data_IF_652446205847
#
_entry.id   IF_652446205847
#
_cell.length_a   1.000
_cell.length_b   1.000
_cell.length_c   1.000
_cell.angle_alpha   90.00
_cell.angle_beta   90.00
_cell.angle_gamma   90.00
#
_symmetry.space_group_name_H-M   'P 1'
#
loop_
_entity.id
_entity.type
_entity.pdbx_description
1 polymer ?
#
# COMPACT_ATOMS: atom_id res chain seq x y z
N UNK A 1 3.53 -10.49 8.31
CA UNK A 1 3.60 -8.64 8.15
C UNK A 1 3.09 -8.43 9.75
N UNK A 2 3.10 -6.96 10.03
CA UNK A 2 3.39 -6.81 11.37
C UNK A 2 1.53 -6.42 11.60
N UNK A 3 1.45 -6.65 12.78
CA UNK A 3 -0.35 -5.69 13.04
C UNK A 3 -0.09 -5.06 13.83
N UNK A 4 -0.87 -3.85 13.58
CA UNK A 4 -0.86 -2.63 14.19
C UNK A 4 -2.34 -1.83 14.54
N UNK A 5 -2.46 -1.41 15.77
CA UNK A 5 -3.76 -0.87 16.45
C UNK A 5 -3.44 0.73 16.26
N UNK A 6 -4.53 1.57 16.16
CA UNK A 6 -4.44 2.60 16.08
C UNK A 6 -4.38 3.36 17.61
N UNK A 7 -3.65 4.40 17.85
CA UNK A 7 -3.71 4.82 18.97
C UNK A 7 -5.11 5.18 19.98
N UNK A 8 -6.09 5.27 19.30
CA UNK A 8 -7.47 5.49 20.17
C UNK A 8 -8.39 4.32 20.25
N UNK A 9 -8.04 2.89 19.50
CA UNK A 9 -8.42 1.70 19.80
C UNK A 9 -7.73 1.07 20.53
N UNK A 10 -6.10 0.97 20.78
CA UNK A 10 -5.32 1.04 21.77
C UNK A 10 -5.49 1.52 22.94
N UNK A 11 -5.81 2.87 23.56
CA UNK A 11 -6.22 3.38 24.86
C UNK A 11 -7.36 2.42 25.12
N UNK A 12 -8.36 1.87 25.07
CA UNK A 12 -9.47 1.40 25.23
C UNK A 12 -9.34 0.30 25.24
N UNK A 13 -10.69 -0.67 25.94
CA UNK A 13 -10.32 -2.05 26.56
C UNK A 13 -10.51 -3.47 25.65
N UNK A 14 -10.87 -2.59 24.38
CA UNK A 14 -10.80 -3.78 22.98
C UNK A 14 -9.96 -3.48 22.37
N UNK A 15 -8.90 -2.55 22.62
CA UNK A 15 -7.56 -2.51 21.81
C UNK A 15 -6.19 -3.35 23.03
N UNK A 16 -6.79 -2.97 23.90
CA UNK A 16 -5.58 -3.77 24.78
C UNK A 16 -5.93 -5.43 24.83
N UNK A 17 -7.10 -5.44 24.60
CA UNK A 17 -7.49 -7.20 24.55
C UNK A 17 -6.72 -7.46 23.14
N UNK A 18 -6.89 -6.71 22.16
CA UNK A 18 -6.46 -7.07 20.76
C UNK A 18 -4.56 -7.37 20.90
N UNK A 19 -4.08 -6.32 21.37
CA UNK A 19 -2.75 -6.19 22.09
C UNK A 19 -2.11 -7.61 22.94
N UNK A 20 -3.17 -8.26 23.85
CA UNK A 20 -2.78 -9.29 24.45
C UNK A 20 -2.98 -10.54 23.85
N UNK A 21 -4.35 -10.71 22.73
CA UNK A 21 -4.77 -11.72 22.27
C UNK A 21 -4.19 -12.04 20.79
N UNK A 22 -3.73 -10.82 20.20
CA UNK A 22 -3.53 -11.01 18.54
C UNK A 22 -1.99 -10.51 18.40
N UNK A 23 -1.28 -10.15 19.65
CA UNK A 23 0.04 -9.21 19.61
C UNK A 23 0.15 -7.84 18.84
N UNK A 24 -1.22 -7.17 18.32
CA UNK A 24 -0.83 -5.95 17.93
C UNK A 24 -0.08 -5.39 18.47
N UNK A 25 0.52 -4.62 17.36
CA UNK A 25 1.13 -3.39 17.89
C UNK A 25 0.26 -1.80 18.00
N UNK A 26 0.42 -1.00 19.21
CA UNK A 26 -0.47 0.10 19.33
C UNK A 26 0.67 0.78 18.73
N UNK A 27 0.10 1.70 17.72
CA UNK A 27 0.46 3.44 17.21
C UNK A 27 0.69 4.25 18.21
N UNK A 28 2.11 4.59 17.85
CA UNK A 28 2.33 5.85 19.29
C UNK A 28 1.67 7.16 18.37
N UNK A 29 1.52 7.39 17.51
CA UNK A 29 0.84 8.51 16.54
C UNK A 29 -0.18 8.18 16.35
N UNK A 30 -1.02 9.17 15.91
CA UNK A 30 -1.86 9.13 14.77
C UNK A 30 -2.14 8.70 13.85
N UNK A 31 -2.73 7.45 13.32
CA UNK A 31 -2.59 6.80 12.17
C UNK A 31 -2.78 7.60 10.56
N UNK A 32 -3.71 8.76 11.06
CA UNK A 32 -4.09 9.65 9.47
C UNK A 32 -2.47 10.47 9.31
N UNK A 33 -2.47 10.75 10.36
CA UNK A 33 -0.70 11.81 10.50
C UNK A 33 0.53 10.74 9.80
N UNK A 34 0.54 9.31 10.68
CA UNK A 34 1.26 8.78 10.64
C UNK A 34 1.50 7.32 10.05
N UNK A 35 0.60 6.76 9.33
CA UNK A 35 0.47 5.38 9.10
C UNK A 35 1.55 4.40 8.86
N UNK A 36 1.49 3.29 9.48
CA UNK A 36 2.14 2.23 9.06
C UNK A 36 3.00 2.37 7.73
N UNK A 37 3.80 1.44 7.77
CA UNK A 37 4.47 1.63 6.21
C UNK A 37 3.56 0.68 5.55
N UNK A 38 3.36 -0.11 5.79
CA UNK A 38 3.10 -1.74 5.65
C UNK A 38 2.44 -2.68 6.88
N UNK A 39 1.83 -3.67 6.42
CA UNK A 39 0.94 -4.61 7.33
C UNK A 39 -0.54 -4.20 7.31
N UNK A 40 -1.66 -4.90 8.76
CA UNK A 40 -2.53 -4.59 9.26
C UNK A 40 -2.37 -3.66 9.88
N UNK A 41 -3.34 -2.21 9.71
CA UNK A 41 -4.49 -1.70 10.53
C UNK A 41 -5.74 -1.94 10.84
N UNK A 42 -5.58 -2.27 12.20
CA UNK A 42 -6.91 -2.42 12.90
C UNK A 42 -7.63 -0.93 13.63
N UNK A 43 -8.49 -0.58 12.82
CA UNK A 43 -9.23 0.72 13.57
C UNK A 43 -10.66 0.42 14.27
N UNK A 44 -11.36 1.30 14.67
CA UNK A 44 -12.88 1.14 15.49
C UNK A 44 -13.05 2.23 14.45
N UNK A 45 -14.76 1.64 13.98
CA UNK A 45 -15.16 2.74 12.89
C UNK A 45 -16.06 3.99 13.34
N UNK A 46 -15.62 4.48 14.80
CA UNK A 46 -15.97 5.69 15.39
C UNK A 46 -14.43 6.53 15.20
N UNK A 47 -13.76 6.50 15.05
CA UNK A 47 -12.48 6.99 14.42
C UNK A 47 -12.38 7.88 13.03
N UNK A 48 -13.74 6.71 12.38
CA UNK A 48 -14.26 7.23 10.78
C UNK A 48 -14.86 8.03 10.61
N UNK A 49 -14.59 9.74 11.28
CA UNK A 49 -15.89 10.42 11.67
C UNK A 49 -16.80 11.26 10.71
N UNK A 50 -15.26 11.53 8.90
CA UNK A 50 -15.82 11.89 8.25
C UNK A 50 -15.43 11.09 7.00
N UNK A 51 -15.36 11.82 5.83
CA UNK A 51 -15.37 11.66 4.76
C UNK A 51 -13.66 11.40 4.09
N UNK A 52 -12.99 12.28 4.78
CA UNK A 52 -11.88 12.61 4.64
C UNK A 52 -10.71 11.69 5.33
N UNK A 53 -11.26 11.29 6.26
CA UNK A 53 -10.88 10.52 7.21
C UNK A 53 -11.07 8.71 6.91
N UNK A 54 -12.04 8.56 6.28
CA UNK A 54 -12.24 7.73 5.63
C UNK A 54 -11.78 7.11 3.81
N UNK A 55 -11.17 8.26 3.17
CA UNK A 55 -10.38 8.30 2.62
C UNK A 55 -9.05 8.12 2.37
N UNK A 56 -8.68 9.00 3.66
CA UNK A 56 -6.92 8.80 3.79
C UNK A 56 -6.90 6.74 4.27
N UNK A 57 -7.77 6.21 5.48
CA UNK A 57 -7.48 4.91 5.61
C UNK A 57 -7.88 4.62 4.22
N UNK A 58 -8.85 4.38 3.41
CA UNK A 58 -8.87 3.98 1.93
C UNK A 58 -7.15 3.88 0.89
N UNK A 59 -7.01 5.05 0.98
CA UNK A 59 -5.73 5.19 0.45
C UNK A 59 -4.95 4.53 0.56
N UNK A 60 -4.39 4.48 2.00
CA UNK A 60 -3.19 3.75 2.60
C UNK A 60 -3.70 1.89 2.07
N UNK A 61 -5.00 1.52 3.02
CA UNK A 61 -4.71 0.48 2.39
C UNK A 61 -5.59 0.19 1.25
N UNK A 62 -5.57 0.66 -0.08
CA UNK A 62 -5.15 0.27 -1.21
C UNK A 62 -3.42 -0.10 -1.78
N UNK A 63 -2.67 0.36 -0.90
CA UNK A 63 -0.87 0.33 -1.30
C UNK A 63 -0.85 -1.37 -1.22
N UNK A 64 -0.04 -1.55 -1.81
CA UNK A 64 0.09 -3.07 -1.77
C UNK A 64 1.50 -3.20 -0.37
N UNK A 65 0.89 -4.92 0.15
CA UNK A 65 1.07 -4.87 1.34
C UNK A 65 0.17 -4.29 2.80
N UNK A 66 -0.46 -3.63 2.50
CA UNK A 66 -1.01 -2.49 3.36
C UNK A 66 -2.72 -3.25 3.67
N UNK A 67 -3.10 -3.45 4.37
CA UNK A 67 -4.49 -4.03 4.77
C UNK A 67 -5.04 -3.20 6.15
N UNK A 68 -6.18 -2.67 5.77
CA UNK A 68 -6.92 -1.74 6.83
C UNK A 68 -8.43 -3.16 7.10
N UNK A 69 -8.59 -2.78 8.23
CA UNK A 69 -9.66 -3.59 9.66
C UNK A 69 -10.16 -2.75 10.19
N UNK A 70 -12.01 -2.06 9.69
CA UNK A 70 -12.68 -1.48 10.77
C UNK A 70 -13.43 -2.44 11.39
N UNK A 71 -13.77 -2.16 12.73
CA UNK A 71 -14.05 -2.61 13.54
C UNK A 71 -14.80 -2.29 14.40
N UNK A 72 -16.47 -2.73 15.50
CA UNK A 72 -17.31 -2.07 15.96
C UNK A 72 -17.63 -0.88 14.89
N UNK A 73 -18.55 -1.71 14.10
CA UNK A 73 -19.04 -0.64 12.77
C UNK A 73 -20.55 -0.20 13.73
N UNK A 74 -21.03 1.05 13.26
CA UNK A 74 -22.08 1.56 13.41
C UNK A 74 -23.16 2.13 12.08
N UNK A 75 -24.10 2.03 11.97
CA UNK A 75 -24.72 2.42 10.60
C UNK A 75 -24.35 3.45 9.98
N UNK A 76 -23.92 4.94 11.38
CA UNK A 76 -23.51 6.19 10.61
C UNK A 76 -22.60 6.00 9.82
N UNK A 77 -21.51 5.37 9.85
CA UNK A 77 -19.86 5.41 8.93
C UNK A 77 -20.74 4.53 7.41
N UNK A 78 -21.56 3.83 6.91
CA UNK A 78 -21.65 3.48 6.26
C UNK A 78 -22.53 4.05 5.41
N UNK A 79 -22.81 5.72 5.92
CA UNK A 79 -22.86 6.65 4.89
C UNK A 79 -21.89 7.31 3.94
N UNK A 80 -20.87 7.37 4.94
CA UNK A 80 -19.71 7.75 4.56
C UNK A 80 -18.94 6.90 3.43
N UNK A 81 -19.45 5.53 3.34
CA UNK A 81 -18.82 4.67 2.35
C UNK A 81 -18.96 4.91 1.08
N UNK A 82 -20.15 5.44 0.78
CA UNK A 82 -20.83 5.97 -0.55
C UNK A 82 -20.51 7.74 -1.11
N UNK A 83 -19.04 8.06 -0.29
CA UNK A 83 -17.95 9.04 -0.15
C UNK A 83 -16.57 8.58 -0.70
N UNK A 84 -16.50 6.93 -0.96
CA UNK A 84 -15.60 6.63 -1.32
C UNK A 84 -15.11 6.79 -3.07
N UNK A 85 -13.95 7.16 -3.46
CA UNK A 85 -13.60 6.98 -5.19
C UNK A 85 -13.91 6.08 -5.48
N UNK A 86 -14.23 4.55 -4.66
CA UNK A 86 -15.29 3.30 -4.92
C UNK A 86 -16.48 3.09 -4.33
N UNK A 87 -17.76 3.95 -4.59
CA UNK A 87 -18.45 3.91 -3.38
C UNK A 87 -18.76 2.93 -3.30
N UNK A 88 -19.52 2.35 -1.84
CA UNK A 88 -20.10 0.90 -1.34
C UNK A 88 -21.17 1.19 -1.01
N UNK A 89 -21.91 0.31 -1.03
CA UNK A 89 -23.75 0.01 -1.43
C UNK A 89 -23.60 -0.73 0.34
N UNK A 90 -22.70 -1.06 0.86
CA UNK A 90 -23.14 -1.68 2.14
C UNK A 90 -23.47 -0.89 3.72
N UNK A 91 -24.50 -1.95 3.87
CA UNK A 91 -25.24 -1.53 5.24
C UNK A 91 -25.12 -2.58 6.07
N UNK A 92 -25.64 -2.06 7.75
CA UNK A 92 -25.62 -3.07 8.55
C UNK A 92 -27.04 -3.51 8.51
N UNK A 93 -27.33 -4.64 8.44
CA UNK A 93 -28.51 -5.62 8.67
C UNK A 93 -28.49 -6.83 10.12
N UNK A 94 -29.88 -6.69 10.98
CA UNK A 94 -30.25 -7.45 11.38
C UNK A 94 -29.08 -9.23 10.94
N UNK A 95 -28.98 -10.12 11.50
CA UNK A 95 -28.85 -11.29 11.49
C UNK A 95 -28.08 -12.11 12.50
N UNK A 96 -28.23 -13.80 12.43
CA UNK A 96 -28.14 -14.62 12.94
C UNK A 96 -26.97 -15.25 12.17
N UNK A 97 -25.36 -15.64 13.01
CA UNK A 97 -24.70 -16.38 12.32
C UNK A 97 -24.98 -17.79 12.88
N UNK A 98 -25.00 -18.94 11.73
CA UNK A 98 -25.19 -20.13 12.38
C UNK A 98 -23.28 -20.62 11.80
N UNK A 99 -22.93 -21.02 12.70
CA UNK A 99 -21.92 -21.55 12.98
C UNK A 99 -21.75 -23.07 12.39
N UNK A 100 -21.52 -23.16 11.12
CA UNK A 100 -21.19 -24.58 10.46
C UNK A 100 -20.27 -24.85 10.18
N UNK A 101 -18.95 -24.83 10.07
CA UNK A 101 -17.80 -24.70 10.27
C UNK A 101 -16.36 -24.58 11.40
N UNK A 102 -15.68 -25.07 12.07
CA UNK A 102 -15.38 -24.49 12.84
C UNK A 102 -14.30 -24.01 12.45
N UNK A 103 -13.93 -22.63 13.35
CA UNK A 103 -12.85 -21.81 13.19
C UNK A 103 -13.58 -20.33 13.61
N UNK A 104 -13.00 -19.35 13.75
CA UNK A 104 -13.03 -18.08 14.25
C UNK A 104 -14.53 -17.89 13.73
N UNK A 105 -15.08 -17.46 13.24
CA UNK A 105 -16.69 -17.29 12.56
C UNK A 105 -17.98 -18.36 13.36
N UNK A 106 -17.62 -19.61 13.62
CA UNK A 106 -18.32 -20.43 14.39
C UNK A 106 -18.48 -20.04 16.25
N UNK A 107 -17.07 -19.81 16.38
CA UNK A 107 -16.60 -19.45 17.76
C UNK A 107 -17.46 -18.10 18.22
N UNK A 108 -17.54 -16.92 17.15
CA UNK A 108 -18.31 -15.76 17.21
C UNK A 108 -19.60 -16.13 17.18
N UNK A 109 -20.76 -16.75 16.62
CA UNK A 109 -21.63 -16.73 15.81
C UNK A 109 -22.72 -16.46 16.54
N UNK A 110 -22.77 -16.88 18.25
CA UNK A 110 -23.32 -16.53 19.30
C UNK A 110 -23.66 -15.18 19.71
N UNK A 111 -22.21 -14.55 19.67
CA UNK A 111 -22.26 -13.12 20.16
C UNK A 111 -22.26 -12.08 18.44
N UNK A 112 -22.79 -12.30 17.81
CA UNK A 112 -22.92 -11.45 16.30
C UNK A 112 -24.47 -11.49 15.65
N UNK A 113 -25.09 -10.40 16.14
CA UNK A 113 -26.02 -10.34 15.51
C UNK A 113 -26.61 -9.31 14.14
N UNK A 114 -25.54 -8.74 13.59
CA UNK A 114 -25.18 -8.09 12.55
C UNK A 114 -24.97 -8.54 11.53
N UNK A 115 -25.04 -8.34 10.09
CA UNK A 115 -24.05 -8.49 8.93
C UNK A 115 -23.77 -7.65 7.84
N UNK A 116 -22.96 -7.60 7.04
CA UNK A 116 -22.91 -6.29 6.11
C UNK A 116 -23.54 -7.01 4.70
N UNK A 117 -24.98 -5.91 4.40
CA UNK A 117 -25.50 -6.40 3.15
C UNK A 117 -24.98 -5.34 2.52
N UNK A 118 -25.04 -5.57 0.75
CA UNK A 118 -24.58 -5.12 -0.10
C UNK A 118 -23.87 -5.62 -1.28
N UNK A 119 -23.68 -5.45 -2.68
CA UNK A 119 -23.47 -5.98 -3.61
C UNK A 119 -21.87 -5.63 -4.07
N UNK A 120 -21.63 -4.86 -3.83
CA UNK A 120 -20.13 -4.57 -4.02
C UNK A 120 -18.98 -4.90 -3.26
N UNK A 121 -17.78 -5.08 -3.91
CA UNK A 121 -17.02 -6.06 -2.71
C UNK A 121 -16.99 -7.63 -2.84
N UNK A 122 -16.43 -7.73 -2.13
CA UNK A 122 -15.73 -9.39 -1.85
C UNK A 122 -15.75 -9.83 -0.48
N UNK A 123 -15.94 -11.25 -0.50
CA UNK A 123 -16.39 -11.84 1.11
C UNK A 123 -15.29 -13.23 0.89
N UNK A 124 -14.43 -13.96 1.44
CA UNK A 124 -14.24 -15.12 1.28
C UNK A 124 -15.44 -16.46 1.97
N UNK A 125 -15.28 -17.44 1.20
CA UNK A 125 -16.61 -18.14 1.58
C UNK A 125 -16.22 -18.85 3.09
N UNK A 126 -14.89 -19.43 3.66
CA UNK A 126 -14.73 -19.83 4.72
C UNK A 126 -14.06 -19.17 6.13
N UNK A 127 -13.83 -17.51 5.32
CA UNK A 127 -13.52 -17.42 6.51
C UNK A 127 -14.44 -15.77 7.17
N UNK A 128 -15.42 -15.09 6.36
CA UNK A 128 -15.58 -14.05 6.12
C UNK A 128 -17.18 -14.42 5.89
N UNK A 129 -17.84 -15.52 5.91
CA UNK A 129 -19.17 -15.85 5.38
C UNK A 129 -19.76 -16.88 6.89
N UNK A 130 -21.08 -17.14 6.86
CA UNK A 130 -21.57 -18.24 7.66
C UNK A 130 -23.00 -18.66 6.90
N UNK A 131 -22.99 -19.33 6.22
CA UNK A 131 -23.97 -19.84 4.86
C UNK A 131 -23.76 -18.53 4.17
N UNK A 132 -24.99 -17.95 4.02
CA UNK A 132 -24.96 -16.75 3.61
C UNK A 132 -25.05 -15.22 3.76
N UNK A 133 -24.77 -15.62 5.10
CA UNK A 133 -24.70 -14.21 5.94
C UNK A 133 -23.11 -13.85 6.05
N UNK A 134 -23.15 -12.75 5.02
CA UNK A 134 -21.52 -11.79 5.20
C UNK A 134 -21.38 -11.06 6.15
N UNK A 135 -20.47 -11.81 7.35
CA UNK A 135 -20.02 -11.06 8.72
C UNK A 135 -19.02 -10.08 8.48
N UNK A 136 -18.16 -10.22 7.79
CA UNK A 136 -16.67 -9.38 6.89
C UNK A 136 -16.67 -9.40 5.66
N UNK A 137 -16.88 -7.65 4.73
CA UNK A 137 -16.59 -7.63 4.05
C UNK A 137 -15.25 -6.51 2.99
N UNK A 138 -14.55 -6.62 2.18
CA UNK A 138 -13.43 -5.94 1.87
C UNK A 138 -13.18 -5.48 0.46
N UNK A 139 -12.78 -4.74 0.44
CA UNK A 139 -12.58 -4.28 -1.62
C UNK A 139 -11.43 -4.46 -1.50
N UNK A 140 -10.68 -4.82 -2.49
CA UNK A 140 -9.11 -4.42 -3.32
C UNK A 140 -9.33 -4.09 -4.89
N UNK A 141 -8.34 -3.43 -5.02
CA UNK A 141 -8.33 -2.86 -6.33
C UNK A 141 -8.24 -4.44 -7.71
N UNK A 142 -7.06 -4.86 -7.23
CA UNK A 142 -6.31 -6.18 -8.45
C UNK A 142 -5.89 -7.05 -6.68
N UNK A 143 -5.14 -7.78 -7.79
CA UNK A 143 -4.48 -9.46 -6.93
C UNK A 143 -3.64 -8.61 -5.96
N UNK A 144 -2.48 -7.87 -6.59
CA UNK A 144 -1.29 -7.10 -5.96
C UNK A 144 -1.41 -5.54 -5.27
N UNK A 145 -2.84 -5.45 -4.75
CA UNK A 145 -2.89 -4.41 -4.25
C UNK A 145 -3.32 -4.66 -2.82
N UNK A 146 -3.34 -3.70 -1.90
CA UNK A 146 -3.66 -4.01 -0.75
C UNK A 146 -5.52 -4.24 -0.06
N UNK A 147 -6.00 -4.11 0.47
CA UNK A 147 -7.60 -4.18 0.76
C UNK A 147 -7.69 -3.26 2.10
N UNK A 148 -8.82 -2.99 2.00
CA UNK A 148 -9.73 -2.61 3.27
C UNK A 148 -11.12 -3.26 3.31
N UNK A 149 -11.08 -3.68 4.76
CA UNK A 149 -12.17 -4.33 5.20
C UNK A 149 -13.11 -4.08 6.63
N UNK A 150 -14.20 -4.57 6.78
CA UNK A 150 -15.36 -4.21 7.44
C UNK A 150 -15.66 -5.19 8.38
N UNK A 151 -15.78 -5.18 9.38
CA UNK A 151 -16.09 -7.01 10.00
C UNK A 151 -17.03 -6.62 11.38
N UNK A 152 -18.27 -7.45 11.73
CA UNK A 152 -19.32 -7.36 12.51
C UNK A 152 -18.68 -8.34 13.42
N UNK A 153 -17.97 -8.95 13.60
CA UNK A 153 -17.34 -10.03 14.83
C UNK A 153 -16.61 -9.11 15.32
N UNK A 154 -17.23 -9.52 17.05
CA UNK A 154 -16.61 -8.90 18.00
C UNK A 154 -15.18 -9.64 18.34
N UNK A 155 -14.54 -8.87 18.12
CA UNK A 155 -12.43 -9.66 17.82
C UNK A 155 -12.42 -9.10 19.47
N UNK A 156 -13.27 -8.77 20.70
CA UNK A 156 -12.52 -8.87 21.96
C UNK A 156 -13.59 -9.66 22.74
N UNK A 157 -13.79 -10.34 22.37
CA UNK A 157 -14.93 -11.60 22.64
C UNK A 157 -14.27 -12.26 23.88
N UNK A 158 -14.51 -12.76 24.89
CA UNK A 158 -13.58 -13.64 25.90
C UNK A 158 -13.30 -14.84 25.64
N UNK A 159 -14.28 -15.27 24.84
CA UNK A 159 -14.32 -16.35 24.38
C UNK A 159 -13.08 -16.97 23.30
N UNK A 160 -12.54 -15.54 22.95
CA UNK A 160 -11.15 -15.67 22.36
C UNK A 160 -9.91 -16.05 23.17
N UNK A 161 -9.67 -15.86 24.39
CA UNK A 161 -8.69 -15.57 25.19
C UNK A 161 -8.27 -17.13 25.00
N UNK A 162 -8.68 -18.43 24.70
CA UNK A 162 -8.32 -19.57 24.93
C UNK A 162 -7.40 -19.86 23.59
N UNK A 163 -8.36 -19.44 22.89
CA UNK A 163 -8.48 -19.49 20.89
C UNK A 163 -7.65 -18.02 20.25
N UNK A 164 -6.98 -18.11 21.04
CA UNK A 164 -6.08 -16.98 20.31
C UNK A 164 -5.32 -16.84 19.03
N UNK A 165 -5.08 -18.49 18.68
CA UNK A 165 -4.86 -18.71 17.46
C UNK A 165 -5.74 -18.58 16.41
N UNK A 166 -6.97 -18.77 16.32
CA UNK A 166 -7.99 -18.45 15.88
C UNK A 166 -7.90 -16.96 15.02
N UNK A 167 -8.15 -16.30 16.26
CA UNK A 167 -7.71 -14.95 15.99
C UNK A 167 -6.98 -14.63 14.92
N UNK A 168 -6.14 -14.90 15.64
CA UNK A 168 -4.67 -14.31 14.79
C UNK A 168 -4.54 -15.35 13.60
N UNK A 169 -4.95 -16.54 13.38
CA UNK A 169 -5.01 -17.15 11.79
C UNK A 169 -5.97 -16.05 10.93
N UNK A 170 -7.17 -16.02 11.13
CA UNK A 170 -8.04 -15.26 10.36
C UNK A 170 -7.69 -13.44 10.23
N UNK A 171 -6.96 -13.03 11.19
CA UNK A 171 -5.99 -11.83 11.10
C UNK A 171 -4.91 -12.10 10.01
N UNK A 172 -4.41 -12.97 9.59
CA UNK A 172 -3.17 -13.19 8.97
C UNK A 172 -4.08 -13.48 7.67
N UNK A 173 -5.01 -13.65 7.20
CA UNK A 173 -5.88 -14.09 6.09
C UNK A 173 -5.55 -12.48 5.14
N UNK A 174 -5.63 -11.44 6.44
CA UNK A 174 -5.98 -10.17 5.64
C UNK A 174 -4.34 -9.73 5.32
N UNK A 175 -3.52 -9.56 5.78
CA UNK A 175 -1.73 -9.74 5.32
C UNK A 175 -1.40 -10.40 4.16
N UNK A 176 -2.22 -12.16 4.50
CA UNK A 176 -1.71 -12.87 3.25
C UNK A 176 -2.36 -12.55 1.89
N UNK A 177 -3.51 -11.65 1.84
CA UNK A 177 -4.02 -10.76 0.99
C UNK A 177 -3.81 -9.60 0.09
N UNK A 178 -3.17 -8.84 0.93
CA UNK A 178 -2.63 -7.40 1.34
C UNK A 178 -1.89 -7.08 -0.16
N UNK A 179 -1.49 -8.43 -0.79
CA UNK A 179 -0.19 -8.37 -2.17
C UNK A 179 1.03 -7.85 -1.67
N UNK A 180 1.96 -8.04 -2.08
CA UNK A 180 3.40 -7.85 -1.51
C UNK A 180 3.89 -6.42 -2.02
N UNK A 181 3.84 -5.84 -0.73
CA UNK A 181 4.65 -4.36 -0.36
C UNK A 181 5.96 -5.42 -1.31
N UNK A 182 6.33 -4.42 -2.15
CA UNK A 182 7.62 -4.26 -2.84
C UNK A 182 8.32 -3.30 -1.04
N UNK A 183 9.39 -3.90 -0.63
CA UNK A 183 9.75 -2.86 0.31
C UNK A 183 10.66 -1.60 -0.34
N UNK A 184 9.65 -0.49 -0.24
CA UNK A 184 10.28 0.51 -0.46
C UNK A 184 11.29 0.51 0.91
N UNK A 185 12.47 0.00 0.01
CA UNK A 185 13.56 0.67 0.67
C UNK A 185 13.73 2.12 1.55
N UNK A 186 13.32 2.27 2.24
CA UNK A 186 13.71 3.62 2.50
C UNK A 186 15.10 3.98 2.33
N UNK A 187 15.00 4.70 1.42
CA UNK A 187 16.38 5.22 0.61
C UNK A 187 17.45 5.06 1.97
N UNK A 188 17.86 4.01 1.51
CA UNK A 188 19.29 3.31 2.32
C UNK A 188 20.24 4.54 2.63
N UNK A 189 20.44 4.90 3.54
CA UNK A 189 21.65 6.54 3.50
C UNK A 189 22.66 5.62 2.79
N UNK A 190 22.92 6.88 1.56
CA UNK A 190 23.36 6.01 -0.02
C UNK A 190 24.69 5.36 0.89
N UNK A 191 24.58 4.06 0.10
CA UNK A 191 25.73 3.32 0.07
C UNK A 191 26.42 3.23 -1.13
N UNK A 192 27.78 3.44 -0.50
CA UNK A 192 28.67 3.89 -1.07
C UNK A 192 29.14 2.97 -1.81
N UNK A 193 28.63 2.23 -2.08
CA UNK A 193 29.57 1.03 -2.90
C UNK A 193 28.79 0.83 -4.72
N UNK A 194 27.83 1.67 -4.79
CA UNK A 194 27.02 2.02 -6.18
C UNK A 194 28.28 2.82 -7.18
N UNK A 195 28.49 1.89 -8.02
CA UNK A 195 29.16 2.52 -9.49
C UNK A 195 28.23 2.49 -10.50
N UNK A 196 27.94 3.27 -10.98
CA UNK A 196 27.17 3.49 -12.10
C UNK A 196 27.85 2.59 -13.38
N UNK A 197 26.89 2.41 -14.00
CA UNK A 197 27.84 1.08 -15.20
C UNK A 197 28.00 1.88 -16.39
N UNK A 198 28.82 1.75 -17.91
CA UNK A 198 28.44 2.03 -18.96
C UNK A 198 27.11 2.68 -19.30
N UNK A 199 25.91 1.84 -19.40
CA UNK A 199 24.77 2.19 -19.77
C UNK A 199 24.04 3.14 -18.65
N UNK A 200 24.31 3.46 -17.52
CA UNK A 200 23.92 4.01 -16.30
C UNK A 200 24.14 5.54 -16.28
N UNK A 201 25.35 5.59 -16.91
CA UNK A 201 26.44 7.05 -17.49
C UNK A 201 25.55 7.43 -18.66
N UNK A 202 25.01 6.56 -19.76
CA UNK A 202 24.27 7.29 -20.78
C UNK A 202 23.06 7.29 -20.42
N UNK A 203 22.44 7.06 -19.65
CA UNK A 203 20.97 7.52 -19.26
C UNK A 203 21.21 9.07 -18.62
N UNK A 204 22.51 8.93 -17.45
CA UNK A 204 22.94 10.60 -16.79
C UNK A 204 23.54 11.03 -18.24
N UNK A 205 23.88 10.89 -18.95
CA UNK A 205 24.03 11.76 -20.50
C UNK A 205 22.82 12.40 -20.82
N UNK A 206 22.10 11.49 -21.03
CA UNK A 206 20.77 11.69 -21.68
C UNK A 206 20.14 12.77 -21.14
N UNK A 207 19.79 12.45 -19.82
CA UNK A 207 18.67 13.11 -18.88
C UNK A 207 19.69 14.41 -18.91
N UNK A 208 21.08 14.53 -18.23
CA UNK A 208 22.42 16.52 -18.35
C UNK A 208 21.58 16.57 -19.68
N UNK A 209 21.90 15.90 -21.12
CA UNK A 209 21.67 16.33 -22.39
C UNK A 209 20.14 17.00 -22.79
N UNK A 210 19.05 16.06 -22.08
CA UNK A 210 17.59 16.75 -21.94
C UNK A 210 17.50 17.92 -21.63
N UNK A 211 18.24 18.83 -20.76
CA UNK A 211 17.49 20.06 -20.24
C UNK A 211 16.60 20.25 -19.59
N UNK A 212 16.11 19.35 -18.75
CA UNK A 212 14.89 19.20 -17.92
C UNK A 212 13.98 18.66 -18.60
N UNK A 213 13.93 17.27 -19.69
CA UNK A 213 13.19 16.12 -20.17
C UNK A 213 13.25 15.00 -18.99
N UNK A 214 12.11 14.35 -18.85
CA UNK A 214 12.38 13.15 -17.61
C UNK A 214 12.26 12.09 -18.93
N UNK A 215 12.78 10.78 -18.26
CA UNK A 215 13.32 9.54 -18.57
C UNK A 215 12.09 9.16 -19.91
N UNK A 216 11.25 9.44 -19.97
CA UNK A 216 9.95 8.74 -20.62
C UNK A 216 9.89 9.42 -21.65
N UNK A 217 10.12 10.92 -21.78
CA UNK A 217 9.98 11.90 -23.07
C UNK A 217 11.31 11.34 -23.36
N UNK A 218 12.65 11.61 -22.77
CA UNK A 218 14.21 11.17 -23.60
C UNK A 218 13.90 9.40 -24.47
N UNK A 219 13.10 8.70 -23.77
CA UNK A 219 13.07 7.64 -24.15
C UNK A 219 12.38 7.51 -25.41
N UNK A 220 11.56 8.31 -25.54
CA UNK A 220 10.27 8.65 -26.81
C UNK A 220 10.86 9.22 -27.80
N UNK A 221 12.01 9.86 -27.59
CA UNK A 221 12.63 11.16 -27.95
C UNK A 221 13.55 10.80 -29.93
N UNK A 222 12.98 11.14 -30.83
CA UNK A 222 13.17 10.78 -31.96
C UNK A 222 15.16 10.70 -32.52
N UNK A 223 15.13 11.67 -32.08
CA UNK A 223 16.90 12.00 -31.89
C UNK A 223 18.02 10.68 -30.94
N UNK A 224 17.05 10.88 -29.70
CA UNK A 224 17.61 9.64 -28.68
C UNK A 224 17.58 7.76 -29.58
N UNK A 225 16.39 8.04 -30.06
CA UNK A 225 15.73 6.72 -30.87
C UNK A 225 16.53 6.23 -31.80
N UNK A 226 17.41 7.05 -32.49
CA UNK A 226 18.21 6.91 -33.42
C UNK A 226 19.64 6.93 -33.36
N UNK A 227 20.04 7.49 -32.26
CA UNK A 227 21.40 7.09 -31.62
C UNK A 227 21.50 6.50 -30.87
N UNK A 228 20.71 5.81 -30.11
CA UNK A 228 20.37 4.70 -29.20
C UNK A 228 19.64 3.75 -29.12
N UNK A 229 19.91 2.69 -28.62
CA UNK A 229 19.34 1.10 -28.87
C UNK A 229 18.62 1.13 -27.56
N UNK A 230 17.47 1.89 -27.36
CA UNK A 230 16.77 2.28 -25.83
C UNK A 230 16.36 1.37 -25.77
N UNK A 231 15.97 0.17 -26.45
CA UNK A 231 15.35 -0.97 -25.74
C UNK A 231 16.38 -1.76 -24.76
N UNK A 232 17.92 -2.10 -26.00
CA UNK A 232 18.43 -2.45 -24.96
C UNK A 232 19.35 -1.81 -23.76
N UNK A 233 18.79 -0.15 -23.46
CA UNK A 233 19.07 0.68 -22.75
C UNK A 233 18.49 0.40 -21.07
N UNK A 234 17.17 -0.34 -21.37
CA UNK A 234 16.00 -0.32 -20.58
C UNK A 234 16.31 0.75 -19.11
N UNK A 235 16.18 2.21 -20.14
CA UNK A 235 16.66 3.52 -19.72
C UNK A 235 15.54 3.55 -18.16
N UNK A 236 14.17 3.12 -18.27
CA UNK A 236 13.42 3.19 -16.97
C UNK A 236 13.62 2.05 -15.86
N UNK A 237 14.51 1.30 -15.88
CA UNK A 237 14.79 0.50 -14.94
C UNK A 237 16.51 0.59 -14.36
N UNK A 238 17.00 1.59 -15.61
CA UNK A 238 18.35 2.26 -15.33
C UNK A 238 17.89 3.42 -13.96
N UNK A 239 17.04 3.92 -14.85
CA UNK A 239 16.39 5.45 -14.20
C UNK A 239 15.89 5.06 -12.58
N UNK A 240 15.61 3.83 -12.56
CA UNK A 240 15.35 3.47 -10.92
C UNK A 240 16.20 3.25 -9.79
N UNK A 241 17.18 2.14 -10.35
CA UNK A 241 18.56 1.81 -9.69
C UNK A 241 19.49 3.41 -10.22
N UNK A 242 19.65 4.11 -10.46
CA UNK A 242 19.94 6.03 -10.28
C UNK A 242 19.38 6.87 -9.43
N UNK A 243 17.97 6.36 -9.07
CA UNK A 243 17.48 7.19 -8.31
C UNK A 243 17.80 6.70 -6.69
N UNK A 244 17.60 5.38 -6.54
CA UNK A 244 17.43 4.72 -5.28
C UNK A 244 19.41 4.82 -4.83
N UNK A 245 19.81 5.26 -5.99
CA UNK A 245 21.48 5.58 -5.30
C UNK A 245 21.84 7.50 -5.56
N UNK A 246 20.94 8.27 -5.31
CA UNK A 246 20.84 9.91 -5.61
C UNK A 246 21.92 10.21 -6.44
N UNK A 247 21.71 9.72 -7.40
CA UNK A 247 22.35 10.41 -9.28
C UNK A 247 21.18 10.66 -10.04
N UNK A 248 20.06 10.70 -9.46
CA UNK A 248 19.17 11.46 -10.47
C UNK A 248 17.53 11.60 -9.21
N UNK A 249 16.89 12.79 -9.72
CA UNK A 249 15.66 12.82 -8.55
C UNK A 249 14.74 13.50 -9.58
N UNK A 250 13.34 13.83 -9.12
CA UNK A 250 12.27 14.41 -9.97
C UNK A 250 12.87 15.46 -10.36
N UNK A 251 13.80 16.65 -10.38
CA UNK A 251 14.12 17.59 -10.87
C UNK A 251 15.07 16.73 -11.90
N UNK A 252 15.82 16.10 -12.49
CA UNK A 252 16.20 15.22 -12.97
C UNK A 252 17.76 14.75 -12.48
N UNK A 253 18.98 15.42 -12.92
CA UNK A 253 20.11 14.96 -12.43
C UNK A 253 20.26 15.23 -11.27
N UNK A 254 21.16 14.82 -10.33
CA UNK A 254 21.42 15.90 -8.93
C UNK A 254 22.93 15.88 -9.03
N UNK A 255 23.42 16.45 -7.95
CA UNK A 255 24.73 16.74 -7.94
C UNK A 255 25.78 15.86 -7.60
N UNK A 256 25.40 14.62 -6.93
CA UNK A 256 26.50 13.30 -7.37
C UNK A 256 26.29 13.19 -8.63
N UNK A 257 25.30 12.92 -9.40
CA UNK A 257 24.74 12.51 -10.48
C UNK A 257 25.67 13.13 -11.82
N UNK A 258 25.52 14.57 -11.28
CA UNK A 258 26.10 15.30 -12.18
C UNK A 258 27.97 15.05 -12.18
N UNK A 259 28.51 14.85 -11.29
CA UNK A 259 30.09 14.45 -10.93
C UNK A 259 30.24 13.31 -11.06
N UNK A 260 29.95 12.30 -11.07
CA UNK A 260 30.06 11.22 -11.87
C UNK A 260 30.28 11.28 -13.13
N UNK A 261 28.88 11.41 -13.53
CA UNK A 261 29.06 11.92 -14.87
C UNK A 261 30.50 12.89 -15.63
N UNK A 262 30.71 13.78 -15.18
CA UNK A 262 31.76 14.50 -15.44
C UNK A 262 33.02 13.68 -15.28
N UNK A 263 33.63 13.08 -13.92
CA UNK A 263 34.52 12.15 -14.01
C UNK A 263 34.42 10.88 -15.38
N UNK A 264 32.94 10.45 -16.11
CA UNK A 264 33.11 10.01 -17.06
C UNK A 264 33.98 9.93 -18.38
N UNK A 265 33.93 8.84 -19.21
CA UNK A 265 34.50 9.39 -20.58
C UNK A 265 33.28 9.95 -21.69
N UNK A 266 32.27 9.97 -20.93
CA UNK A 266 30.88 10.46 -21.78
C UNK A 266 30.86 11.55 -21.31
N UNK A 267 31.62 12.51 -20.62
CA UNK A 267 31.36 14.16 -20.77
C UNK A 267 31.67 14.69 -21.86
N UNK A 268 32.55 14.20 -22.60
CA UNK A 268 33.01 14.85 -23.79
C UNK A 268 32.44 14.70 -24.67
N UNK A 269 30.53 14.03 -24.42
CA UNK A 269 29.40 14.37 -25.57
C UNK A 269 28.54 14.90 -25.03
N UNK A 270 28.52 15.15 -23.71
CA UNK A 270 27.72 16.26 -23.33
C UNK A 270 26.87 17.14 -24.03
N UNK A 271 27.83 18.38 -24.90
CA UNK A 271 27.89 19.59 -25.44
C UNK A 271 26.95 19.10 -26.78
N UNK A 272 27.64 18.44 -27.52
CA UNK A 272 27.06 17.85 -28.19
C UNK A 272 26.08 16.94 -28.84
N UNK A 273 25.46 16.35 -27.83
CA UNK A 273 24.31 15.85 -27.80
C UNK A 273 22.58 16.67 -27.16
N UNK A 274 23.80 17.47 -25.96
CA UNK A 274 22.78 18.58 -25.73
C UNK A 274 22.18 19.34 -27.34
N UNK A 275 23.16 19.92 -27.87
CA UNK A 275 22.72 20.45 -29.25
C UNK A 275 21.53 19.49 -29.97
N UNK A 276 22.41 18.54 -30.12
CA UNK A 276 21.05 17.30 -31.20
C UNK A 276 19.73 17.41 -30.85
N UNK A 277 19.77 17.24 -29.56
CA UNK A 277 18.13 17.38 -28.92
C UNK A 277 17.57 18.16 -29.02
N UNK A 278 18.24 19.84 -29.06
CA UNK A 278 17.39 20.89 -29.19
C UNK A 278 16.72 21.27 -30.45
N UNK A 279 18.34 20.96 -31.23
CA UNK A 279 18.05 21.47 -32.62
C UNK A 279 17.33 20.18 -33.58
N UNK A 280 17.42 18.83 -32.90
CA UNK A 280 17.06 18.12 -33.68
C UNK A 280 17.90 17.68 -35.09
N UNK A 281 19.27 18.10 -35.44
CA UNK A 281 19.44 18.28 -36.46
C UNK A 281 20.67 17.16 -35.57
N UNK A 282 20.87 15.77 -36.60
CA UNK A 282 21.63 14.25 -36.35
C UNK A 282 23.07 14.94 -36.42
#
# INVERSE_FOLDING_TARGET
MSRYLSAALASNRKGRFLQTVAGATPLMKDWISSPPASGLLIVQAEELTDANTMQHLYHWAMQAGCAALVINLKAEQFTLLAQLPYPLDWQLVPASLRGQEPGLTALLASETDQAIAGFTGSADRYQHQAGDVVHTRYIRKHSNSGLLAFTTLPLWSLTLLDHSELLVSWLNWFVDHAGIAERIIEPKAPSTDYTPDKHDLVVLLLLYAGGGMNLQALSEHNAVKLMFDVNSLDIVKRGEMLRQHDFIDDAGITATGKTCLQASQYWAYAPLLGEQLHTGTL
#
